data_IF_411690204121
#
_entry.id   IF_411690204121
#
_cell.length_a   1.000
_cell.length_b   1.000
_cell.length_c   1.000
_cell.angle_alpha   90.00
_cell.angle_beta   90.00
_cell.angle_gamma   90.00
#
_symmetry.space_group_name_H-M   'P 1'
#
loop_
_entity.id
_entity.type
_entity.pdbx_description
1 polymer ?
#
# COMPACT_ATOMS: atom_id res chain seq x y z
N UNK A 1 5.07 -34.74 -9.70
CA UNK A 1 5.12 -34.87 -8.46
C UNK A 1 6.00 -34.75 -8.34
N UNK A 2 7.22 -33.75 -8.06
CA UNK A 2 8.54 -34.20 -7.37
C UNK A 2 8.49 -32.89 -6.75
N UNK A 3 9.01 -33.38 -5.04
CA UNK A 3 9.35 -32.36 -4.06
C UNK A 3 10.26 -32.16 -4.05
N UNK A 4 10.38 -30.51 -4.06
CA UNK A 4 11.96 -30.00 -4.32
C UNK A 4 12.10 -28.94 -2.88
N UNK A 5 13.07 -30.10 -2.28
CA UNK A 5 13.14 -30.04 -0.31
C UNK A 5 14.09 -28.68 -0.35
N UNK A 6 14.13 -27.38 -0.83
CA UNK A 6 14.85 -26.29 -0.36
C UNK A 6 14.06 -24.78 -0.10
N UNK A 7 13.89 -24.24 1.10
CA UNK A 7 13.68 -22.84 0.89
C UNK A 7 12.42 -22.48 2.05
N UNK A 8 12.61 -23.36 3.31
CA UNK A 8 12.36 -22.88 4.47
C UNK A 8 12.84 -21.95 5.39
N UNK A 9 13.00 -20.79 4.58
CA UNK A 9 13.10 -19.15 5.28
C UNK A 9 13.02 -19.02 6.47
N UNK A 10 14.03 -19.82 7.44
CA UNK A 10 13.77 -19.20 8.80
C UNK A 10 13.15 -18.21 9.65
N UNK A 11 11.61 -17.97 9.43
CA UNK A 11 11.22 -17.01 10.15
C UNK A 11 12.09 -16.46 11.75
N UNK A 12 12.78 -15.35 11.66
CA UNK A 12 13.42 -14.32 12.55
C UNK A 12 12.53 -13.62 13.06
N UNK A 13 11.51 -13.74 13.59
CA UNK A 13 10.34 -13.16 14.25
C UNK A 13 11.10 -12.06 15.30
N UNK A 14 11.94 -12.30 16.39
CA UNK A 14 11.99 -11.20 17.50
C UNK A 14 13.06 -9.60 16.73
N UNK A 15 13.12 -9.54 15.53
CA UNK A 15 13.47 -8.33 15.37
C UNK A 15 12.84 -7.26 15.38
N UNK A 16 11.63 -7.31 14.76
CA UNK A 16 10.80 -6.25 14.48
C UNK A 16 10.07 -5.55 15.84
N UNK A 17 9.98 -6.54 17.19
CA UNK A 17 10.00 -6.23 18.13
C UNK A 17 10.65 -5.36 19.21
N UNK A 18 11.84 -5.64 18.79
CA UNK A 18 13.22 -5.38 19.59
C UNK A 18 13.40 -3.90 18.92
N UNK A 19 13.16 -3.52 17.74
CA UNK A 19 12.97 -2.01 17.22
C UNK A 19 12.27 -1.54 16.95
N UNK A 20 10.94 -1.80 17.18
CA UNK A 20 10.07 -1.20 17.53
C UNK A 20 9.79 -0.56 19.30
N UNK A 21 10.35 -1.70 20.22
CA UNK A 21 10.66 -1.20 21.95
C UNK A 21 11.89 0.15 21.55
N UNK A 22 12.92 -0.26 20.88
CA UNK A 22 13.88 0.73 20.52
C UNK A 22 13.34 1.95 20.34
N UNK A 23 12.67 2.28 19.31
CA UNK A 23 11.65 3.56 18.48
C UNK A 23 11.19 4.37 19.73
N UNK A 24 10.12 3.51 20.27
CA UNK A 24 9.34 3.79 21.62
C UNK A 24 10.27 4.49 22.79
N UNK A 25 11.27 3.49 22.92
CA UNK A 25 12.43 4.31 24.13
C UNK A 25 12.75 5.26 23.90
N UNK A 26 13.36 5.46 22.48
CA UNK A 26 13.83 6.57 22.31
C UNK A 26 12.92 8.02 22.00
N UNK A 27 11.89 7.53 21.62
CA UNK A 27 10.54 8.96 21.95
C UNK A 27 10.74 9.03 23.28
N UNK A 28 10.43 8.39 24.55
CA UNK A 28 10.31 8.16 25.79
C UNK A 28 11.71 9.48 26.29
N UNK A 29 12.74 8.76 25.99
CA UNK A 29 14.12 9.67 26.14
C UNK A 29 14.10 11.02 25.86
N UNK A 30 13.61 10.93 24.17
CA UNK A 30 13.34 12.69 24.30
C UNK A 30 12.72 13.48 24.92
N UNK A 31 11.48 13.24 25.53
CA UNK A 31 10.36 13.70 25.74
C UNK A 31 11.18 13.92 27.62
N UNK A 32 11.62 12.84 27.98
CA UNK A 32 12.24 13.15 28.98
C UNK A 32 13.59 14.20 29.08
N UNK A 33 14.08 14.38 27.98
CA UNK A 33 15.06 15.34 28.02
C UNK A 33 15.00 16.65 28.08
N UNK A 34 13.46 17.23 26.89
CA UNK A 34 13.06 18.15 26.87
C UNK A 34 12.04 18.51 28.45
N UNK A 35 11.35 17.50 28.97
CA UNK A 35 10.85 17.67 30.36
C UNK A 35 12.02 18.11 31.56
N UNK A 36 13.34 17.95 31.22
CA UNK A 36 14.37 18.22 32.04
C UNK A 36 14.70 19.71 31.98
N UNK A 37 14.85 19.36 30.60
CA UNK A 37 15.06 21.23 30.35
C UNK A 37 14.23 22.16 30.32
N UNK A 38 13.20 21.92 30.50
CA UNK A 38 12.11 22.72 30.78
C UNK A 38 11.84 22.74 32.07
N UNK A 39 12.12 22.26 33.38
CA UNK A 39 12.48 22.17 34.41
C UNK A 39 14.03 23.06 35.01
N UNK A 40 14.91 22.96 34.31
CA UNK A 40 15.80 23.66 34.35
C UNK A 40 15.93 25.38 33.49
N UNK A 41 15.37 25.53 32.77
CA UNK A 41 15.39 26.64 32.16
C UNK A 41 14.18 27.77 32.88
N UNK A 42 12.97 26.97 33.15
CA UNK A 42 12.01 27.30 34.04
C UNK A 42 12.64 28.20 35.22
N UNK A 43 14.01 27.85 35.79
CA UNK A 43 14.73 28.15 36.96
C UNK A 43 15.36 29.36 36.40
N UNK A 44 16.04 29.34 35.83
CA UNK A 44 16.59 30.42 35.43
C UNK A 44 16.14 32.04 34.29
N UNK A 45 14.26 31.69 34.47
CA UNK A 45 13.55 33.03 34.08
C UNK A 45 13.41 33.32 32.23
N UNK A 46 13.90 32.07 31.73
CA UNK A 46 13.73 32.29 30.29
C UNK A 46 12.70 31.62 29.78
N UNK A 47 11.50 31.77 30.35
CA UNK A 47 10.36 30.67 29.82
C UNK A 47 9.76 30.80 28.18
N UNK A 48 9.95 32.52 27.88
CA UNK A 48 9.35 32.49 26.67
C UNK A 48 10.29 31.52 25.28
N UNK A 49 11.46 32.38 25.61
CA UNK A 49 12.69 31.82 24.43
C UNK A 49 12.56 30.35 24.71
N UNK A 50 12.79 29.48 25.82
CA UNK A 50 11.97 28.27 26.31
C UNK A 50 11.02 27.45 25.48
N UNK A 51 9.97 28.40 25.69
CA UNK A 51 8.45 27.59 25.18
C UNK A 51 8.81 27.87 23.02
N UNK A 52 9.12 28.95 23.20
CA UNK A 52 9.33 29.01 21.47
C UNK A 52 10.14 27.66 20.56
N UNK A 53 11.13 27.33 21.44
CA UNK A 53 12.43 26.25 21.57
C UNK A 53 11.57 24.99 21.63
N UNK A 54 10.66 24.78 22.25
CA UNK A 54 9.96 23.60 22.69
C UNK A 54 9.10 23.09 21.76
N UNK A 55 8.49 24.21 20.82
CA UNK A 55 7.17 24.56 19.94
C UNK A 55 8.06 24.13 18.95
N UNK A 56 9.10 25.03 18.33
CA UNK A 56 10.50 24.02 16.97
C UNK A 56 10.84 23.14 17.35
N UNK A 57 10.83 22.60 18.21
CA UNK A 57 12.01 21.29 18.82
C UNK A 57 10.66 19.87 18.17
N UNK A 58 9.07 20.35 18.46
CA UNK A 58 8.60 19.39 17.88
C UNK A 58 8.18 19.55 17.12
N UNK A 59 7.86 20.63 16.39
CA UNK A 59 7.52 20.85 14.83
C UNK A 59 8.58 20.18 13.99
N UNK A 60 9.79 20.16 14.46
CA UNK A 60 11.10 19.63 13.72
C UNK A 60 10.82 17.63 14.44
N UNK A 61 10.96 17.30 15.00
CA UNK A 61 10.73 16.08 15.57
C UNK A 61 9.14 15.01 15.22
N UNK A 62 8.64 16.08 15.14
CA UNK A 62 7.47 15.32 14.55
C UNK A 62 7.30 14.38 13.33
N UNK A 63 7.79 15.64 11.97
CA UNK A 63 8.03 14.71 10.49
C UNK A 63 9.23 13.68 10.32
N UNK A 64 10.31 13.54 11.33
CA UNK A 64 11.36 12.69 11.48
C UNK A 64 11.06 11.41 12.15
N UNK A 65 10.34 11.69 13.54
CA UNK A 65 9.63 10.53 14.35
C UNK A 65 8.60 9.94 13.83
N UNK A 66 7.63 10.75 12.95
CA UNK A 66 6.31 9.87 12.02
C UNK A 66 7.31 9.49 11.08
N UNK A 67 8.33 9.76 10.16
CA UNK A 67 8.91 9.03 8.97
C UNK A 67 9.58 7.62 9.65
N UNK A 68 10.46 8.10 10.68
CA UNK A 68 10.96 6.65 11.32
C UNK A 68 10.10 5.50 11.36
N UNK A 69 8.68 5.85 12.50
CA UNK A 69 7.90 5.10 12.58
C UNK A 69 7.27 4.12 11.83
N UNK A 70 7.09 4.98 10.32
CA UNK A 70 6.32 4.43 8.91
C UNK A 70 7.76 3.24 8.35
N UNK A 71 8.43 3.52 8.54
CA UNK A 71 9.66 3.00 7.84
C UNK A 71 9.61 1.97 8.60
N UNK A 72 10.01 2.00 9.76
CA UNK A 72 9.87 0.72 11.19
C UNK A 72 8.91 0.09 10.31
N UNK A 73 7.25 0.76 10.36
CA UNK A 73 6.13 -0.16 10.39
C UNK A 73 6.21 -0.85 8.85
N UNK A 74 6.45 -0.52 8.01
CA UNK A 74 6.54 -0.68 6.70
C UNK A 74 7.19 -1.83 6.37
N UNK A 75 8.53 -1.83 7.10
CA UNK A 75 9.55 -2.94 7.48
C UNK A 75 8.93 -4.21 7.95
N UNK A 76 8.72 -3.51 9.12
CA UNK A 76 7.44 -4.96 9.71
C UNK A 76 6.75 -5.52 9.23
N UNK A 77 5.96 -4.57 8.31
CA UNK A 77 4.62 -5.52 7.56
C UNK A 77 5.48 -6.47 6.63
N UNK A 78 7.23 -5.56 5.80
CA UNK A 78 7.32 -6.82 4.59
C UNK A 78 7.77 -7.98 5.40
N UNK A 79 8.47 -7.96 6.56
CA UNK A 79 9.12 -9.00 6.96
C UNK A 79 7.88 -10.08 7.35
N UNK A 80 6.39 -9.58 7.64
CA UNK A 80 5.62 -10.79 8.16
C UNK A 80 4.61 -10.95 6.99
N UNK A 81 5.06 -10.42 6.12
CA UNK A 81 4.09 -11.09 4.14
C UNK A 81 4.14 -12.44 4.27
N UNK A 82 3.22 -13.05 3.72
CA UNK A 82 3.44 -14.14 3.15
C UNK A 82 4.16 -14.19 1.76
N UNK A 83 4.70 -15.21 1.47
CA UNK A 83 5.34 -15.66 0.05
C UNK A 83 3.85 -15.71 -0.75
N UNK A 84 4.16 -15.58 -2.16
CA UNK A 84 3.17 -15.80 -2.66
C UNK A 84 2.55 -17.54 -2.73
N UNK A 85 3.63 -18.09 -3.34
CA UNK A 85 3.44 -19.63 -2.72
C UNK A 85 2.59 -19.84 -1.66
N UNK A 86 2.70 -19.37 -0.45
CA UNK A 86 2.20 -20.01 0.49
C UNK A 86 0.70 -19.16 1.06
N UNK A 87 0.84 -17.91 0.26
CA UNK A 87 -1.00 -17.40 -0.04
C UNK A 87 -1.62 -18.27 -0.44
N UNK A 88 -1.11 -18.48 -1.75
CA UNK A 88 -1.80 -19.50 -2.67
C UNK A 88 -2.44 -20.69 -2.08
N UNK A 89 -1.37 -21.21 -1.48
CA UNK A 89 -1.52 -22.64 -0.29
C UNK A 89 -2.74 -22.30 0.68
N UNK A 90 -3.05 -21.04 1.24
CA UNK A 90 -3.22 -20.64 2.35
C UNK A 90 -5.05 -20.46 2.09
N UNK A 91 -5.57 -20.10 1.11
CA UNK A 91 -6.47 -19.43 0.36
C UNK A 91 -6.96 -20.22 -0.24
N UNK A 92 -7.81 -21.03 -0.06
CA UNK A 92 -8.53 -21.56 -1.69
C UNK A 92 -9.28 -21.65 -2.42
N UNK A 93 -9.40 -20.02 -2.89
CA UNK A 93 -10.13 -19.52 -3.12
C UNK A 93 -8.98 -19.10 -5.11
N UNK A 94 -9.87 -18.90 -5.94
CA UNK A 94 -9.20 -18.78 -6.93
C UNK A 94 -8.07 -17.62 -7.06
N UNK A 95 -6.95 -17.21 -7.37
CA UNK A 95 -6.38 -15.84 -6.88
C UNK A 95 -6.88 -14.74 -8.18
N UNK A 96 -6.22 -13.78 -7.45
CA UNK A 96 -6.07 -12.30 -8.50
C UNK A 96 -4.87 -12.02 -8.59
N UNK A 97 -4.49 -12.36 -9.88
CA UNK A 97 -3.05 -12.29 -10.43
C UNK A 97 -2.88 -10.48 -10.31
N UNK A 98 -2.16 -9.95 -10.21
CA UNK A 98 -1.24 -8.80 -10.51
C UNK A 98 -0.53 -8.43 -11.37
N UNK A 99 -0.23 -8.24 -12.23
CA UNK A 99 0.92 -7.96 -13.31
C UNK A 99 1.25 -6.39 -13.58
N UNK A 100 2.53 -5.94 -13.78
CA UNK A 100 2.63 -4.64 -13.78
C UNK A 100 4.21 -4.41 -13.67
N UNK A 101 4.40 -3.81 -14.10
CA UNK A 101 6.07 -3.23 -14.18
C UNK A 101 6.72 -2.89 -13.06
N UNK A 102 7.89 -3.05 -12.80
CA UNK A 102 8.74 -2.36 -11.94
C UNK A 102 8.62 -1.28 -11.57
N UNK A 103 8.45 -0.15 -12.16
CA UNK A 103 8.58 0.94 -12.39
C UNK A 103 7.04 1.31 -11.63
N UNK A 104 5.96 0.71 -11.72
CA UNK A 104 4.53 1.02 -10.85
C UNK A 104 4.83 0.20 -9.47
N UNK A 105 5.63 -0.66 -9.58
CA UNK A 105 5.57 -1.36 -8.22
C UNK A 105 6.29 0.06 -7.10
N UNK A 106 7.76 0.61 -7.90
CA UNK A 106 8.15 2.20 -7.04
C UNK A 106 6.80 2.76 -7.20
N UNK A 107 6.20 3.12 -8.01
CA UNK A 107 4.95 4.07 -7.43
C UNK A 107 3.77 3.55 -6.47
N UNK A 108 3.72 2.72 -6.82
CA UNK A 108 2.41 2.39 -5.50
C UNK A 108 2.93 1.86 -4.38
N UNK A 109 4.48 1.66 -4.27
CA UNK A 109 5.33 1.48 -3.01
C UNK A 109 4.63 2.38 -1.87
N UNK A 110 4.23 4.04 -2.03
CA UNK A 110 4.01 5.52 -1.46
C UNK A 110 3.06 5.14 -0.84
N UNK A 111 3.26 5.64 0.34
CA UNK A 111 2.26 5.65 1.53
C UNK A 111 1.66 6.85 1.35
N UNK A 112 0.42 7.36 1.55
CA UNK A 112 -0.37 8.74 1.23
C UNK A 112 -0.30 9.40 2.80
N UNK A 113 -0.79 10.42 2.20
CA UNK A 113 -0.56 11.86 3.04
C UNK A 113 -0.77 12.45 4.28
N UNK A 114 -2.34 11.52 4.34
CA UNK A 114 -3.51 12.04 5.42
C UNK A 114 -3.10 11.05 6.80
N UNK A 115 -3.36 11.59 7.65
CA UNK A 115 -2.84 10.83 9.22
C UNK A 115 -3.93 9.36 8.84
N UNK A 116 -4.67 9.51 8.54
CA UNK A 116 -5.54 8.11 8.35
C UNK A 116 -4.60 6.50 7.30
N UNK A 117 -4.17 7.32 6.54
CA UNK A 117 -3.58 6.76 5.31
C UNK A 117 -2.09 6.31 5.23
N UNK A 118 -1.68 7.35 6.21
CA UNK A 118 0.45 7.48 6.30
C UNK A 118 1.27 6.18 6.49
N UNK A 119 0.47 5.38 6.77
CA UNK A 119 0.82 3.56 7.29
C UNK A 119 0.07 2.42 6.26
N UNK A 120 -0.27 3.27 4.83
CA UNK A 120 -0.12 2.19 4.48
C UNK A 120 -0.14 2.73 2.95
N UNK A 121 0.55 1.57 1.87
CA UNK A 121 0.98 1.80 0.61
C UNK A 121 -0.37 1.78 -0.47
N UNK A 122 -0.36 2.30 -1.56
CA UNK A 122 -1.30 2.10 -1.93
C UNK A 122 -1.70 1.14 -2.60
N UNK A 123 -0.06 -0.09 -2.87
CA UNK A 123 -1.05 -1.57 -3.25
C UNK A 123 -1.51 -2.10 -1.92
N UNK A 124 -1.31 -1.75 -0.82
CA UNK A 124 -2.04 -2.48 0.14
C UNK A 124 -3.59 -2.15 0.41
N UNK A 125 -3.64 -1.09 -0.29
CA UNK A 125 -5.23 -0.95 -0.26
C UNK A 125 -5.73 -1.87 -1.86
N UNK A 126 -5.08 -1.79 -2.79
CA UNK A 126 -5.53 -2.84 -3.93
C UNK A 126 -5.40 -3.97 -3.22
N UNK A 127 -4.37 -4.49 -2.53
CA UNK A 127 -4.62 -5.77 -1.76
C UNK A 127 -6.28 -6.01 -0.89
N UNK A 128 -6.12 -4.62 -0.16
CA UNK A 128 -7.66 -4.51 0.19
C UNK A 128 -8.92 -5.29 -0.60
N UNK A 129 -8.90 -4.33 -1.55
CA UNK A 129 -10.02 -4.15 -2.06
C UNK A 129 -10.80 -5.52 -2.78
N UNK A 130 -9.06 -6.14 -3.19
CA UNK A 130 -9.31 -7.36 -4.19
C UNK A 130 -9.54 -9.10 -2.72
N UNK A 131 -9.14 -8.55 -2.01
CA UNK A 131 -9.26 -9.51 -0.69
C UNK A 131 -10.29 -10.35 -0.58
N UNK A 132 -11.58 -9.49 -1.09
CA UNK A 132 -12.86 -10.41 -1.30
C UNK A 132 -13.54 -11.28 -2.09
N UNK A 133 -12.19 -10.73 -3.28
CA UNK A 133 -12.45 -11.70 -4.15
C UNK A 133 -11.61 -13.46 -4.05
N UNK A 134 -10.17 -12.67 -4.00
CA UNK A 134 -9.58 -13.84 -3.72
C UNK A 134 -7.97 -13.42 -2.95
N UNK A 135 -7.01 -14.65 -2.95
CA UNK A 135 -5.37 -14.04 -2.38
C UNK A 135 -4.98 -13.09 -4.04
N UNK A 136 -4.04 -11.64 -3.54
CA UNK A 136 -4.03 -10.80 -4.43
C UNK A 136 -2.00 -11.20 -4.62
N UNK A 137 -1.94 -12.22 -5.84
CA UNK A 137 -0.47 -12.08 -5.97
C UNK A 137 0.33 -11.87 -7.59
N UNK A 138 1.58 -11.24 -7.20
CA UNK A 138 2.09 -10.76 -8.59
C UNK A 138 3.50 -11.37 -8.37
N UNK A 139 4.23 -11.53 -9.48
CA UNK A 139 5.45 -11.75 -9.91
C UNK A 139 6.52 -10.94 -8.97
N UNK A 140 7.55 -11.70 -8.18
CA UNK A 140 8.15 -10.33 -7.86
C UNK A 140 9.30 -10.58 -8.13
N UNK A 141 10.59 -9.29 -8.11
CA UNK A 141 11.98 -8.84 -8.82
C UNK A 141 12.94 -10.31 -8.32
N UNK A 142 13.56 -10.66 -9.30
CA UNK A 142 14.65 -11.40 -8.72
C UNK A 142 15.59 -10.70 -7.74
N UNK A 143 16.29 -11.15 -6.93
CA UNK A 143 17.12 -10.91 -5.69
C UNK A 143 16.38 -9.95 -5.19
N UNK A 144 15.54 -9.75 -4.94
CA UNK A 144 14.37 -8.27 -4.11
C UNK A 144 14.41 -9.45 -2.55
N UNK A 145 14.84 -8.48 -1.67
CA UNK A 145 15.42 -9.05 -0.34
C UNK A 145 14.26 -9.06 0.77
N UNK A 146 12.73 -8.62 0.64
CA UNK A 146 12.19 -8.85 1.46
C UNK A 146 10.49 -8.11 0.26
N UNK A 147 9.48 -9.13 0.16
CA UNK A 147 8.21 -8.44 -0.16
C UNK A 147 7.60 -7.37 0.28
N UNK A 148 7.46 -6.83 -0.84
CA UNK A 148 6.41 -5.77 -0.29
C UNK A 148 5.28 -5.86 0.55
N UNK A 149 4.69 -4.91 1.36
CA UNK A 149 3.12 -4.67 1.83
C UNK A 149 2.39 -4.50 0.78
N UNK A 150 1.09 -5.52 0.62
CA UNK A 150 0.52 -5.58 -0.84
C UNK A 150 0.27 -7.01 -0.97
N UNK A 151 0.50 -7.05 -2.03
CA UNK A 151 0.37 -8.50 -3.12
C UNK A 151 1.78 -9.33 -3.14
N UNK A 152 1.20 -10.38 -2.28
CA UNK A 152 1.96 -11.06 -2.45
C UNK A 152 2.90 -12.08 -3.28
N UNK A 153 4.02 -11.70 -3.08
CA UNK A 153 5.21 -12.30 -4.40
C UNK A 153 5.41 -13.91 -4.30
N UNK A 154 5.30 -14.25 -6.01
CA UNK A 154 5.64 -15.16 -6.20
C UNK A 154 7.30 -15.28 -6.76
N UNK A 155 8.12 -15.49 -6.23
CA UNK A 155 9.36 -15.48 -6.65
C UNK A 155 9.64 -16.56 -7.67
N UNK A 156 10.10 -16.73 -9.06
CA UNK A 156 10.26 -17.48 -10.09
C UNK A 156 12.08 -17.02 -10.68
N UNK A 157 12.34 -18.33 -11.17
CA UNK A 157 13.82 -18.61 -11.61
C UNK A 157 13.24 -18.22 -13.51
N UNK A 158 14.29 -19.07 -14.30
CA UNK A 158 14.35 -18.87 -15.78
C UNK A 158 12.79 -19.05 -16.19
N UNK A 159 12.31 -19.81 -15.42
CA UNK A 159 10.99 -20.81 -15.95
C UNK A 159 9.72 -19.59 -15.91
N UNK A 160 10.11 -18.44 -15.21
CA UNK A 160 8.96 -17.22 -15.29
C UNK A 160 7.48 -16.69 -16.49
N UNK A 161 8.00 -17.28 -17.92
CA UNK A 161 7.28 -17.17 -18.68
C UNK A 161 5.90 -18.42 -17.92
N UNK A 162 6.80 -19.55 -17.52
CA UNK A 162 5.63 -20.66 -17.85
C UNK A 162 4.86 -20.34 -16.38
N UNK A 163 5.24 -20.01 -15.11
CA UNK A 163 4.84 -19.32 -14.03
C UNK A 163 3.71 -18.59 -14.23
N UNK A 164 3.89 -16.98 -15.17
CA UNK A 164 2.79 -16.62 -15.23
C UNK A 164 1.81 -16.96 -16.37
N UNK A 165 2.04 -18.20 -17.20
CA UNK A 165 0.89 -18.97 -17.64
C UNK A 165 -0.15 -19.49 -16.78
N UNK A 166 0.43 -20.48 -16.20
CA UNK A 166 -0.12 -21.20 -15.26
C UNK A 166 -0.90 -20.09 -14.35
N UNK A 167 -0.64 -19.08 -13.46
CA UNK A 167 -0.84 -18.08 -12.69
C UNK A 167 -2.28 -17.26 -13.18
N UNK A 168 -2.11 -17.00 -14.74
CA UNK A 168 -3.28 -16.56 -15.97
C UNK A 168 -4.67 -17.44 -15.97
N UNK A 169 -4.21 -18.51 -15.82
CA UNK A 169 -5.23 -20.21 -15.95
C UNK A 169 -5.89 -20.04 -14.73
N UNK A 170 -5.16 -20.18 -13.86
CA UNK A 170 -5.40 -20.34 -12.23
C UNK A 170 -5.96 -19.01 -11.96
N UNK A 171 -6.41 -17.77 -12.47
CA UNK A 171 -6.80 -16.60 -11.65
C UNK A 171 -8.48 -16.30 -12.25
N UNK A 172 -8.90 -15.99 -11.18
CA UNK A 172 -10.38 -15.64 -11.68
C UNK A 172 -10.56 -13.97 -12.20
N UNK A 173 -9.38 -13.41 -11.25
CA UNK A 173 -8.71 -11.49 -12.15
C UNK A 173 -7.75 -11.56 -12.43
N UNK A 174 -7.86 -10.19 -13.43
CA UNK A 174 -6.50 -10.41 -13.87
C UNK A 174 -5.99 -8.72 -13.91
N UNK A 175 -5.60 -8.44 -13.05
CA UNK A 175 -5.42 -6.48 -12.61
C UNK A 175 -3.90 -6.07 -13.11
N UNK A 176 -4.28 -4.98 -14.13
CA UNK A 176 -2.30 -4.68 -14.91
C UNK A 176 -2.33 -3.39 -14.12
N UNK A 177 -1.21 -3.24 -14.03
CA UNK A 177 -0.39 -2.24 -13.37
C UNK A 177 -0.16 -1.24 -14.64
N UNK A 178 -0.91 -0.84 -15.37
CA UNK A 178 -0.71 0.06 -16.96
C UNK A 178 1.04 0.60 -16.87
N UNK A 179 2.08 0.40 -17.23
CA UNK A 179 3.42 0.71 -17.37
C UNK A 179 3.87 0.58 -18.39
N UNK A 180 5.15 0.53 -18.76
CA UNK A 180 5.95 0.73 -19.47
C UNK A 180 7.13 -0.52 -19.48
N UNK A 181 7.66 -1.13 -20.56
CA UNK A 181 8.77 -2.71 -20.59
C UNK A 181 8.41 -3.80 -21.80
N UNK A 182 9.51 -4.09 -22.22
CA UNK A 182 9.00 -5.74 -22.74
C UNK A 182 9.00 -6.87 -22.51
N UNK A 183 9.19 -6.97 -20.96
CA UNK A 183 7.97 -8.05 -20.29
C UNK A 183 6.65 -7.70 -20.06
N UNK A 184 6.04 -6.52 -18.82
CA UNK A 184 4.91 -6.10 -19.27
C UNK A 184 4.00 -6.69 -20.59
N UNK A 185 4.84 -5.84 -21.87
CA UNK A 185 4.42 -5.99 -23.05
C UNK A 185 4.20 -7.46 -23.63
N UNK A 186 5.06 -8.47 -23.14
CA UNK A 186 4.80 -10.47 -23.13
C UNK A 186 3.57 -10.73 -22.42
N UNK A 187 3.72 -10.11 -21.36
CA UNK A 187 2.26 -10.57 -20.21
C UNK A 187 0.90 -10.26 -20.85
N UNK A 188 1.14 -8.62 -21.24
CA UNK A 188 -0.41 -8.39 -21.89
C UNK A 188 -0.86 -8.92 -23.06
N UNK A 189 0.27 -9.70 -24.01
CA UNK A 189 -0.07 -10.18 -25.27
C UNK A 189 -0.70 -11.89 -24.56
N UNK A 190 0.14 -12.03 -23.86
CA UNK A 190 -0.34 -13.13 -23.04
C UNK A 190 -1.60 -13.55 -22.21
N UNK A 191 -1.78 -12.20 -21.28
CA UNK A 191 -3.77 -12.11 -21.21
C UNK A 191 -4.49 -12.14 -22.23
N UNK A 192 -3.91 -11.08 -23.07
CA UNK A 192 -5.01 -10.66 -24.52
C UNK A 192 -5.48 -11.89 -25.10
N UNK A 193 -4.49 -13.25 -25.15
CA UNK A 193 -4.30 -14.29 -25.94
C UNK A 193 -5.13 -15.93 -25.52
N UNK A 194 -5.19 -15.71 -23.60
CA UNK A 194 -5.74 -16.21 -22.96
C UNK A 194 -6.88 -16.14 -21.97
N UNK A 195 -7.06 -15.36 -21.44
CA UNK A 195 -8.02 -14.45 -20.37
C UNK A 195 -9.17 -13.86 -21.35
N UNK A 196 -10.04 -14.33 -20.67
CA UNK A 196 -11.42 -13.61 -20.84
C UNK A 196 -11.61 -12.07 -20.50
N UNK A 197 -11.72 -11.36 -21.55
CA UNK A 197 -11.84 -9.98 -21.18
C UNK A 197 -12.39 -9.32 -20.36
N UNK A 198 -13.59 -9.81 -19.86
CA UNK A 198 -14.18 -9.88 -18.45
C UNK A 198 -14.01 -9.34 -17.27
N UNK A 199 -12.07 -10.63 -17.46
CA UNK A 199 -11.94 -10.39 -15.79
C UNK A 199 -10.82 -9.75 -16.00
N UNK A 200 -10.23 -9.05 -16.75
CA UNK A 200 -9.20 -7.93 -17.02
C UNK A 200 -9.70 -6.53 -16.51
N UNK A 201 -8.55 -6.30 -15.59
CA UNK A 201 -8.46 -4.60 -15.31
C UNK A 201 -7.45 -3.76 -15.41
N UNK A 202 -7.33 -2.92 -16.18
CA UNK A 202 -6.03 -2.19 -16.28
C UNK A 202 -6.18 -0.92 -15.28
N UNK A 203 -4.95 -0.78 -14.03
CA UNK A 203 -5.27 0.34 -13.79
C UNK A 203 -4.14 1.24 -14.06
N UNK A 204 -4.37 2.48 -13.99
CA UNK A 204 -3.53 3.70 -14.28
C UNK A 204 -3.21 4.46 -13.38
N UNK A 205 -1.91 4.40 -12.86
CA UNK A 205 -1.21 4.62 -11.57
C UNK A 205 -0.54 5.86 -12.19
N UNK A 206 -1.05 6.90 -13.42
CA UNK A 206 -0.35 7.95 -13.90
C UNK A 206 -1.33 9.12 -14.26
N UNK A 207 -0.88 10.24 -15.10
CA UNK A 207 -1.16 10.97 -15.64
C UNK A 207 -1.65 11.06 -17.08
N UNK A 208 -2.79 11.75 -17.51
CA UNK A 208 -2.90 11.82 -19.25
C UNK A 208 -1.65 11.39 -20.07
N UNK A 209 -0.44 11.89 -19.90
CA UNK A 209 0.48 11.76 -20.93
C UNK A 209 1.25 10.09 -20.75
N UNK A 210 1.16 9.42 -19.43
CA UNK A 210 1.72 8.89 -19.67
C UNK A 210 0.57 7.40 -20.42
N UNK A 211 -0.63 7.59 -20.31
CA UNK A 211 -1.33 7.31 -20.46
C UNK A 211 -1.18 7.17 -21.94
N UNK A 212 -1.47 7.92 -22.83
CA UNK A 212 -1.44 8.20 -24.32
C UNK A 212 0.15 7.47 -24.55
N UNK A 213 1.25 7.58 -23.84
CA UNK A 213 2.45 6.98 -24.07
C UNK A 213 1.96 5.18 -23.92
N UNK A 214 1.58 5.07 -23.08
CA UNK A 214 1.12 3.31 -22.45
C UNK A 214 0.04 2.77 -23.79
N UNK A 215 -0.71 3.91 -24.12
CA UNK A 215 -1.91 3.54 -24.85
C UNK A 215 -1.38 3.20 -26.36
N UNK A 216 -0.17 3.73 -27.00
CA UNK A 216 0.76 3.73 -27.96
C UNK A 216 1.09 2.69 -27.52
N UNK A 217 2.07 2.16 -27.04
CA UNK A 217 2.69 1.30 -26.61
C UNK A 217 2.39 -0.30 -26.85
N UNK A 218 0.91 -0.41 -26.85
CA UNK A 218 0.15 -1.69 -26.82
C UNK A 218 -0.92 -1.43 -27.72
N UNK A 219 -0.89 -0.56 -28.86
CA UNK A 219 -2.17 -0.21 -29.75
C UNK A 219 -2.36 -1.36 -30.77
N UNK A 220 -0.92 -2.29 -31.11
CA UNK A 220 -1.24 -3.17 -31.69
C UNK A 220 -1.62 -4.74 -31.21
N UNK A 221 -1.87 -4.55 -29.48
CA UNK A 221 -2.12 -6.09 -28.88
C UNK A 221 -3.59 -6.23 -28.91
N UNK A 222 -4.27 -5.25 -28.71
CA UNK A 222 -5.56 -5.21 -28.22
C UNK A 222 -6.46 -4.96 -29.50
N UNK A 223 -7.48 -5.88 -30.28
CA UNK A 223 -8.53 -5.78 -30.67
C UNK A 223 -9.11 -4.46 -31.06
N UNK A 224 -9.93 -3.77 -30.36
CA UNK A 224 -9.93 -2.40 -30.09
C UNK A 224 -9.23 -1.53 -29.51
N UNK A 225 -8.78 -0.46 -29.78
CA UNK A 225 -7.89 0.93 -29.64
C UNK A 225 -7.95 1.32 -27.96
N UNK A 226 -7.35 1.55 -27.24
CA UNK A 226 -7.69 1.73 -25.73
C UNK A 226 -8.47 3.51 -26.03
N UNK A 227 -9.56 3.69 -25.14
CA UNK A 227 -9.88 4.83 -24.93
C UNK A 227 -9.20 5.77 -24.95
N UNK A 228 -9.19 7.24 -25.73
CA UNK A 228 -9.10 7.96 -25.12
C UNK A 228 -9.52 8.99 -23.83
N UNK A 229 -8.79 9.05 -23.21
CA UNK A 229 -9.42 9.85 -22.03
C UNK A 229 -9.59 11.38 -21.76
N UNK A 230 -10.66 12.09 -21.35
CA UNK A 230 -10.66 13.45 -20.93
C UNK A 230 -9.74 13.68 -19.59
N UNK A 231 -9.27 14.65 -19.12
CA UNK A 231 -8.39 14.90 -18.13
C UNK A 231 -8.59 13.96 -16.72
N UNK A 232 -7.61 13.65 -16.73
CA UNK A 232 -7.62 12.21 -15.32
C UNK A 232 -7.15 13.55 -14.22
N UNK A 233 -7.68 13.34 -12.92
CA UNK A 233 -7.28 13.77 -11.80
C UNK A 233 -6.17 14.30 -11.16
N UNK A 234 -5.91 15.26 -10.87
CA UNK A 234 -4.19 14.74 -10.33
C UNK A 234 -3.73 14.32 -9.24
N UNK A 235 -2.33 14.25 -8.88
CA UNK A 235 -1.78 12.77 -7.91
C UNK A 235 -2.64 13.05 -6.50
N UNK A 236 -3.22 14.03 -6.45
CA UNK A 236 -2.83 14.46 -4.98
C UNK A 236 -4.25 13.66 -3.71
N UNK A 237 -5.21 12.92 -4.43
CA UNK A 237 -6.11 12.07 -4.05
C UNK A 237 -5.15 11.13 -3.70
N UNK A 238 -4.88 10.10 -4.75
CA UNK A 238 -4.13 8.93 -4.91
C UNK A 238 -3.18 8.89 -5.86
N UNK A 239 -2.78 7.70 -6.39
CA UNK A 239 -1.58 7.28 -7.39
C UNK A 239 -2.61 6.48 -8.33
N UNK A 240 -3.19 5.63 -7.66
CA UNK A 240 -4.34 5.10 -9.37
C UNK A 240 -5.36 5.70 -9.43
N UNK A 241 -5.23 6.93 -10.26
CA UNK A 241 -6.40 7.47 -10.97
C UNK A 241 -7.42 7.20 -11.91
N UNK A 242 -7.51 6.09 -12.24
CA UNK A 242 -8.20 5.50 -12.99
C UNK A 242 -8.26 4.40 -13.09
N UNK A 243 -9.07 3.10 -14.13
CA UNK A 243 -9.10 2.23 -14.09
C UNK A 243 -9.91 1.78 -15.37
N UNK A 244 -9.18 0.87 -16.55
CA UNK A 244 -10.39 0.26 -17.77
C UNK A 244 -10.68 -1.48 -17.54
N UNK A 245 -11.67 -1.72 -17.54
CA UNK A 245 -12.31 -2.99 -18.03
C UNK A 245 -12.42 -3.48 -19.07
N UNK A 246 -13.14 -4.56 -19.29
CA UNK A 246 -13.40 -4.88 -20.92
C UNK A 246 -14.42 -5.68 -21.46
N UNK A 247 -15.24 -5.31 -22.43
CA UNK A 247 -16.48 -6.45 -22.99
C UNK A 247 -15.80 -7.27 -23.53
N UNK A 248 -16.68 -8.34 -23.61
CA UNK A 248 -16.52 -9.53 -24.39
C UNK A 248 -15.66 -9.97 -26.14
N UNK A 249 -15.62 -8.06 -26.31
CA UNK A 249 -14.72 -7.98 -27.80
C UNK A 249 -13.52 -7.35 -27.35
N UNK A 250 -13.42 -6.97 -26.17
CA UNK A 250 -11.90 -6.41 -25.91
C UNK A 250 -12.22 -4.80 -26.51
N UNK A 251 -13.68 -4.03 -26.20
CA UNK A 251 -13.89 -3.09 -26.05
C UNK A 251 -13.73 -2.29 -24.81
N UNK A 252 -12.55 -1.75 -24.40
CA UNK A 252 -12.14 -1.03 -23.19
C UNK A 252 -12.99 0.24 -23.00
N UNK A 253 -13.51 0.27 -21.53
CA UNK A 253 -14.39 1.04 -20.97
C UNK A 253 -14.07 1.62 -19.58
N UNK A 254 -13.20 2.73 -19.43
CA UNK A 254 -12.95 3.59 -18.22
C UNK A 254 -14.23 3.73 -17.69
N UNK A 255 -13.10 3.68 -16.03
CA UNK A 255 -13.65 3.88 -14.98
C UNK A 255 -12.73 4.76 -14.21
N UNK A 256 -13.37 6.07 -13.90
CA UNK A 256 -13.01 7.11 -13.19
C UNK A 256 -12.65 6.81 -11.59
N UNK A 257 -11.55 6.35 -10.80
CA UNK A 257 -11.63 6.58 -9.54
C UNK A 257 -11.24 8.03 -8.66
N UNK A 258 -12.15 8.88 -9.11
CA UNK A 258 -12.06 10.13 -8.21
C UNK A 258 -12.99 9.82 -7.17
N UNK A 259 -11.93 9.57 -6.35
CA UNK A 259 -12.46 9.95 -4.38
C UNK A 259 -12.52 11.72 -4.38
N UNK A 260 -13.60 11.57 -3.35
CA UNK A 260 -14.01 12.43 -3.26
C UNK A 260 -13.26 12.86 -1.99
N UNK A 261 -12.61 13.79 -0.94
CA UNK A 261 -11.86 13.21 0.79
C UNK A 261 -12.57 12.44 1.61
N UNK A 262 -13.64 12.00 1.38
CA UNK A 262 -14.64 11.51 1.78
C UNK A 262 -14.25 9.98 1.60
N UNK A 263 -13.99 9.78 0.24
CA UNK A 263 -14.09 7.67 -0.35
C UNK A 263 -12.54 7.70 -0.24
N UNK A 264 -12.30 6.23 -0.03
CA UNK A 264 -11.42 5.77 0.02
C UNK A 264 -11.14 4.96 -1.42
N UNK A 265 -9.97 4.88 -1.74
CA UNK A 265 -9.21 4.21 -2.83
C UNK A 265 -10.13 2.48 -2.67
N UNK A 266 -10.35 2.11 -1.65
CA UNK A 266 -10.38 1.00 -1.89
C UNK A 266 -12.16 0.66 -1.88
N UNK A 267 -12.91 1.55 -1.23
CA UNK A 267 -13.91 1.63 -1.61
C UNK A 267 -14.73 2.23 -2.94
N UNK A 268 -13.79 2.85 -3.66
CA UNK A 268 -13.77 3.58 -4.90
C UNK A 268 -13.47 2.16 -6.09
N UNK A 269 -12.79 1.30 -5.91
CA UNK A 269 -12.31 0.64 -6.25
C UNK A 269 -13.52 -0.64 -6.82
N UNK A 270 -14.27 -0.93 -5.24
CA UNK A 270 -15.46 -1.61 -4.84
C UNK A 270 -16.64 -0.92 -5.47
N UNK A 271 -16.87 0.26 -5.75
CA UNK A 271 -17.75 0.20 -6.45
C UNK A 271 -18.15 0.84 -7.12
N UNK A 272 -16.78 0.87 -7.86
CA UNK A 272 -16.60 1.47 -9.59
C UNK A 272 -16.85 0.03 -10.26
N UNK A 273 -15.91 -0.85 -9.62
CA UNK A 273 -15.48 -1.87 -10.54
C UNK A 273 -16.55 -3.29 -10.20
N UNK A 274 -17.55 -3.11 -9.50
CA UNK A 274 -18.86 -3.35 -9.15
C UNK A 274 -19.93 -3.98 -10.38
N UNK A 275 -19.81 -3.94 -11.85
CA UNK A 275 -20.07 -4.48 -12.67
C UNK A 275 -18.78 -5.94 -13.49
N UNK A 276 -17.52 -5.41 -12.96
CA UNK A 276 -16.42 -6.42 -13.13
C UNK A 276 -16.83 -7.51 -11.87
N UNK A 277 -16.98 -7.57 -10.76
CA UNK A 277 -17.40 -8.36 -9.70
C UNK A 277 -18.68 -8.91 -10.07
N UNK A 278 -19.36 -8.77 -10.66
CA UNK A 278 -20.79 -9.31 -10.81
C UNK A 278 -20.84 -10.59 -11.71
N UNK A 279 -19.72 -10.54 -12.56
CA UNK A 279 -19.65 -12.13 -13.06
C UNK A 279 -18.45 -13.07 -12.51
N UNK A 280 -18.29 -12.97 -11.73
CA UNK A 280 -17.08 -13.60 -10.97
C UNK A 280 -17.79 -14.56 -10.02
N UNK A 281 -17.61 -15.59 -10.10
CA UNK A 281 -18.00 -16.90 -9.94
C UNK A 281 -17.43 -16.74 -7.83
N UNK A 282 -18.74 -16.71 -6.77
CA UNK A 282 -18.96 -16.80 -5.59
C UNK A 282 -18.08 -16.06 -5.33
N UNK A 283 -19.09 -14.71 -4.71
CA UNK A 283 -18.79 -14.26 -3.20
C UNK A 283 -18.60 -14.39 -2.21
N UNK A 284 -19.42 -15.54 -1.86
CA UNK A 284 -19.16 -15.98 -0.31
C UNK A 284 -17.96 -16.56 0.31
N UNK A 285 -16.95 -15.99 1.31
CA UNK A 285 -16.66 -16.14 2.38
C UNK A 285 -15.69 -15.52 2.48
N UNK A 286 -14.82 -16.33 3.98
CA UNK A 286 -15.13 -14.57 5.32
C UNK A 286 -13.71 -14.15 4.83
N UNK A 287 -14.11 -13.05 5.69
CA UNK A 287 -12.90 -12.16 6.05
C UNK A 287 -11.98 -12.07 7.49
N UNK A 288 -11.16 -12.81 7.06
CA UNK A 288 -9.84 -13.01 7.76
C UNK A 288 -8.99 -11.65 7.02
N UNK A 289 -9.75 -10.44 7.10
CA UNK A 289 -8.97 -9.13 7.52
C UNK A 289 -8.47 -9.73 8.98
N UNK A 290 -6.88 -9.79 9.09
CA UNK A 290 -6.05 -10.04 9.91
C UNK A 290 -6.54 -8.91 10.82
N UNK A 291 -6.95 -8.98 11.91
CA UNK A 291 -7.29 -8.06 13.04
C UNK A 291 -6.09 -7.87 13.54
N UNK A 292 -5.32 -7.12 12.83
CA UNK A 292 -4.09 -6.23 13.23
C UNK A 292 -5.06 -5.00 14.21
N UNK A 293 -5.12 -5.18 15.63
CA UNK A 293 -5.86 -4.35 16.94
C UNK A 293 -5.07 -3.10 16.89
N UNK A 294 -5.25 -2.03 15.67
CA UNK A 294 -4.43 -0.78 15.36
C UNK A 294 -3.93 -0.53 16.81
N UNK A 295 -2.76 -0.64 16.83
CA UNK A 295 -1.80 0.07 17.51
C UNK A 295 -1.82 1.73 17.60
N UNK A 296 -2.02 2.08 16.55
CA UNK A 296 -2.36 3.34 16.35
C UNK A 296 -3.25 4.15 16.94
N UNK A 297 -4.40 3.86 17.97
CA UNK A 297 -4.99 4.35 18.51
C UNK A 297 -4.71 4.78 20.29
N UNK A 298 -3.44 3.50 20.61
CA UNK A 298 -2.49 3.82 21.46
C UNK A 298 -1.54 4.90 21.32
N UNK A 299 -0.66 4.76 20.17
CA UNK A 299 0.62 6.10 20.06
C UNK A 299 -0.12 7.06 19.79
N UNK A 300 -1.46 7.35 19.07
CA UNK A 300 -1.94 9.07 19.07
C UNK A 300 -2.62 9.57 20.04
N UNK A 301 -3.47 8.53 21.09
CA UNK A 301 -3.78 9.07 22.55
C UNK A 301 -2.52 9.16 23.05
N UNK A 302 -1.66 8.47 23.62
CA UNK A 302 -0.34 8.83 24.39
C UNK A 302 0.25 10.33 23.57
N UNK A 303 0.42 10.51 22.72
CA UNK A 303 1.19 11.92 22.29
C UNK A 303 -0.01 13.05 22.40
N UNK A 304 -1.21 12.70 22.53
CA UNK A 304 -2.14 13.65 22.37
C UNK A 304 -2.42 13.93 24.07
N UNK A 305 -2.39 12.82 24.50
CA UNK A 305 -2.76 13.27 26.75
C UNK A 305 -1.17 13.54 26.68
N UNK A 306 -0.10 13.43 26.22
CA UNK A 306 1.40 14.15 27.00
C UNK A 306 1.18 16.05 26.68
N UNK A 307 0.66 16.12 25.26
CA UNK A 307 0.12 17.80 24.73
C UNK A 307 -1.03 18.45 25.92
N UNK A 308 -1.77 17.27 26.04
CA UNK A 308 -3.10 17.73 26.70
C UNK A 308 -2.40 18.37 28.38
N UNK A 309 -2.01 17.15 28.88
CA UNK A 309 -0.97 17.72 30.57
C UNK A 309 -0.39 18.79 30.39
N UNK A 310 0.59 19.41 29.22
CA UNK A 310 1.52 20.30 29.06
C UNK A 310 1.05 21.30 29.15
N UNK A 311 -0.25 21.60 28.45
CA UNK A 311 -1.13 22.69 27.75
C UNK A 311 -1.92 22.82 29.83
N UNK A 312 -2.49 21.71 30.16
CA UNK A 312 -3.20 21.92 31.32
C UNK A 312 -2.30 22.28 32.69
N UNK A 313 -0.98 22.01 32.46
CA UNK A 313 -0.14 22.69 33.59
C UNK A 313 0.47 24.02 33.40
N UNK A 314 0.79 24.04 31.94
CA UNK A 314 0.82 25.83 31.38
C UNK A 314 -0.15 26.38 31.99
N UNK A 315 -1.24 26.19 31.84
CA UNK A 315 -2.45 26.88 32.51
C UNK A 315 -2.72 27.15 33.68
N UNK A 316 -2.65 26.14 34.16
CA UNK A 316 -2.78 26.06 35.73
C UNK A 316 -1.57 26.84 36.65
N UNK A 317 -0.51 26.43 36.33
CA UNK A 317 0.68 27.76 36.36
C UNK A 317 0.73 29.50 36.24
N UNK A 318 -0.29 29.46 35.06
CA UNK A 318 0.10 31.11 34.59
C UNK A 318 -1.41 31.63 35.54
N UNK A 319 -2.85 30.97 35.88
CA UNK A 319 -4.08 31.69 36.17
C UNK A 319 -3.80 30.86 37.66
N UNK A 320 -3.51 29.99 38.18
CA UNK A 320 -4.20 29.31 39.51
C UNK A 320 -2.80 29.39 40.88
N UNK A 321 -1.62 29.28 39.78
CA UNK A 321 -0.39 29.22 40.79
C UNK A 321 0.32 30.80 40.73
N UNK A 322 -0.27 31.94 40.60
CA UNK A 322 0.03 32.98 40.92
C UNK A 322 0.25 33.41 42.28
#
# INVERSE_FOLDING_TARGET
MSENPERTHGRSKPRAAAYFCCVVAGCVLILAVVVALAITADRLGGGALYFVGLVAAHLICQPVGRHAVVRCWVGFKRNTSADGWSALRADPRRPVLYLRSFLVDDLLARTGETAMDYFRTEEERLARAFARIGPLVAIGRPGEPLPPAGASRVYVGDDWRETVRELLDRSQLVLIGAGRGEGLRWELDQVRATVDPRRVVVLLPFGNWEYDNFRSDVADLFPHPLPDLAPLPDADDHTVRAALHFREDWTAEPVRLSTDRATSLEMALLQQLAPVFAHLDDTRAPTRLQRQRDLRWLALSLAGLVLLLSAVWGLLRVFVLR
#
